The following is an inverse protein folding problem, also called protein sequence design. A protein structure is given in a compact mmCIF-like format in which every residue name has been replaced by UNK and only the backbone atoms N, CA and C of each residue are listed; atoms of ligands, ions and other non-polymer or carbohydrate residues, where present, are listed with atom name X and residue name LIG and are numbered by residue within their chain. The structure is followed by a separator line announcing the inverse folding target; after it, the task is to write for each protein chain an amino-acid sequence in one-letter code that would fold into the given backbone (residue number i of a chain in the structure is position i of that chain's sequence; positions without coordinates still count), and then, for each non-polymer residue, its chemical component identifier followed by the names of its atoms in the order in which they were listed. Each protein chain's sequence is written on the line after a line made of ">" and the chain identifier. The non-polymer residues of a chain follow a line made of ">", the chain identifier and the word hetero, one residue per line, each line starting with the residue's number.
data_IF_902934646354
#
_entry.id   IF_902934646354
#
_cell.length_a   1.000
_cell.length_b   1.000
_cell.length_c   1.000
_cell.angle_alpha   90.00
_cell.angle_beta   90.00
_cell.angle_gamma   90.00
#
_symmetry.space_group_name_H-M   'P 1'
#
loop_
_entity.id
_entity.type
_entity.pdbx_description
1 polymer ?
#
# COMPACT_ATOMS: atom_id res chain seq x y z
N UNK A 1 -13.84 18.47 11.06
CA UNK A 1 -14.81 17.76 12.08
C UNK A 1 -15.47 16.09 11.99
N UNK A 2 -15.51 15.50 12.84
CA UNK A 2 -15.84 13.87 12.64
C UNK A 2 -17.62 13.59 12.31
N UNK A 3 -17.80 13.70 11.09
CA UNK A 3 -19.44 13.79 10.68
C UNK A 3 -19.66 12.40 10.14
N UNK A 4 -21.03 12.17 10.64
CA UNK A 4 -21.58 10.50 9.86
C UNK A 4 -21.15 10.57 8.69
N UNK A 5 -20.96 10.95 7.71
CA UNK A 5 -20.50 11.05 6.70
C UNK A 5 -19.03 10.75 6.35
N UNK A 6 -18.11 11.67 7.23
CA UNK A 6 -16.92 11.10 7.67
C UNK A 6 -16.90 9.96 7.53
N UNK A 7 -17.51 9.35 9.09
CA UNK A 7 -17.28 8.08 9.32
C UNK A 7 -17.19 7.04 8.02
N UNK A 8 -18.29 7.14 7.77
CA UNK A 8 -18.54 6.10 6.67
C UNK A 8 -17.52 6.07 5.66
N UNK A 9 -17.17 6.76 4.85
CA UNK A 9 -15.84 6.70 4.26
C UNK A 9 -14.70 6.45 4.74
N UNK A 10 -14.13 7.15 6.30
CA UNK A 10 -13.40 6.27 6.78
C UNK A 10 -13.11 5.04 7.77
N UNK A 11 -14.17 4.29 7.35
CA UNK A 11 -14.43 3.33 8.38
C UNK A 11 -13.83 1.85 7.55
N UNK A 12 -13.19 1.36 8.29
CA UNK A 12 -12.03 0.61 7.47
C UNK A 12 -12.39 -0.81 8.55
N UNK A 13 -13.41 -0.76 9.27
CA UNK A 13 -14.36 -2.40 9.75
C UNK A 13 -14.48 -3.41 8.97
N UNK A 14 -14.33 -3.30 7.20
CA UNK A 14 -14.42 -4.01 7.03
C UNK A 14 -13.01 -4.96 6.16
N UNK A 15 -11.95 -4.27 6.26
CA UNK A 15 -10.20 -4.75 6.12
C UNK A 15 -10.17 -5.62 7.03
N UNK A 16 -8.93 -6.59 6.29
CA UNK A 16 -8.36 -7.43 7.30
C UNK A 16 -7.80 -6.41 8.73
N UNK A 17 -6.80 -5.65 8.05
CA UNK A 17 -6.25 -4.78 8.77
C UNK A 17 -6.69 -3.03 8.32
N UNK A 18 -6.22 -2.22 9.17
CA UNK A 18 -6.83 -0.72 8.94
C UNK A 18 -5.73 -0.24 8.17
N UNK A 19 -4.78 -1.45 8.00
CA UNK A 19 -3.67 -0.31 7.41
C UNK A 19 -3.50 -1.36 5.93
N UNK A 20 -4.64 -1.75 5.70
CA UNK A 20 -4.86 -2.53 4.13
C UNK A 20 -5.37 -1.13 3.26
N UNK A 21 -5.48 -1.40 1.65
CA UNK A 21 -5.96 -1.02 1.07
C UNK A 21 -7.07 -1.42 0.87
N UNK A 22 -8.21 -0.27 0.23
CA UNK A 22 -10.16 -0.42 -0.28
C UNK A 22 -9.14 -0.59 -1.13
N UNK A 23 -10.75 -1.34 -2.12
CA UNK A 23 -10.69 -1.57 -3.56
C UNK A 23 -10.46 -0.16 -4.04
N UNK A 24 -11.41 0.41 -3.55
CA UNK A 24 -10.83 1.77 -4.17
C UNK A 24 -9.67 3.14 -4.43
N UNK A 25 -8.95 2.71 -3.62
CA UNK A 25 -7.81 3.03 -3.08
C UNK A 25 -6.43 2.50 -4.15
N UNK A 26 -6.92 1.20 -4.03
CA UNK A 26 -6.51 0.51 -4.82
C UNK A 26 -6.34 0.42 -6.77
N UNK A 27 -7.48 0.69 -6.80
CA UNK A 27 -7.84 1.10 -7.87
C UNK A 27 -6.81 2.45 -8.40
N UNK A 28 -6.46 3.30 -7.75
CA UNK A 28 -5.57 4.55 -8.34
C UNK A 28 -3.91 4.16 -8.05
N UNK A 29 -3.65 3.61 -6.63
CA UNK A 29 -2.01 3.12 -6.34
C UNK A 29 -2.20 2.19 -7.15
N UNK A 30 -2.64 1.44 -7.44
CA UNK A 30 -2.30 -0.47 -8.39
C UNK A 30 -1.35 0.42 -9.69
N UNK A 31 -2.43 1.21 -10.44
CA UNK A 31 -1.81 1.91 -11.85
C UNK A 31 -0.30 2.41 -11.84
N UNK A 32 -0.08 2.81 -10.39
CA UNK A 32 1.46 3.73 -10.27
C UNK A 32 2.35 2.61 -10.05
N UNK A 33 2.17 1.43 -9.61
CA UNK A 33 2.99 0.48 -9.93
C UNK A 33 3.70 -0.12 -10.90
N UNK A 34 4.72 -0.24 -10.95
CA UNK A 34 5.48 -1.00 -12.15
C UNK A 34 5.29 -2.43 -12.05
N UNK A 35 4.64 -2.75 -13.50
CA UNK A 35 4.97 -3.95 -13.84
C UNK A 35 6.33 -4.54 -13.74
N UNK A 36 5.68 -5.94 -13.58
CA UNK A 36 7.09 -7.06 -13.27
C UNK A 36 8.41 -6.82 -14.56
N UNK A 37 9.46 -6.49 -14.34
CA UNK A 37 10.71 -6.32 -16.07
C UNK A 37 10.32 -7.54 -16.46
N UNK A 38 10.69 -7.73 -17.62
CA UNK A 38 10.64 -8.80 -18.73
C UNK A 38 12.06 -9.38 -18.93
N UNK A 39 12.03 -10.56 -18.26
CA UNK A 39 13.50 -11.04 -18.74
C UNK A 39 14.02 -11.53 -17.26
N UNK A 40 13.14 -11.45 -16.54
CA UNK A 40 13.41 -12.50 -14.52
C UNK A 40 12.24 -13.31 -14.53
N UNK A 41 12.33 -13.49 -13.36
CA UNK A 41 11.35 -14.67 -13.13
C UNK A 41 10.37 -13.98 -12.46
N UNK A 42 8.96 -14.51 -13.05
CA UNK A 42 7.53 -14.07 -13.04
C UNK A 42 7.29 -13.52 -12.02
N UNK A 43 6.63 -12.54 -11.47
CA UNK A 43 6.08 -12.21 -10.23
C UNK A 43 4.76 -12.97 -9.82
N UNK A 44 5.34 -13.97 -8.64
CA UNK A 44 4.35 -15.07 -9.00
C UNK A 44 3.75 -14.44 -7.47
N UNK A 45 4.00 -13.64 -7.13
CA UNK A 45 3.31 -13.07 -5.81
C UNK A 45 2.41 -11.70 -6.06
N UNK A 46 1.24 -11.77 -5.36
CA UNK A 46 0.37 -10.25 -5.90
C UNK A 46 0.60 -9.24 -4.73
N UNK A 47 0.58 -8.23 -6.15
CA UNK A 47 1.17 -7.00 -5.93
C UNK A 47 0.27 -5.89 -4.56
N UNK A 48 -0.82 -6.31 -4.68
CA UNK A 48 -1.97 -6.18 -3.39
C UNK A 48 -1.25 -6.15 -2.25
N UNK A 49 -1.27 -7.61 -2.15
CA UNK A 49 -0.71 -8.34 -0.64
C UNK A 49 0.29 -7.59 -0.32
N UNK A 50 1.42 -7.45 -1.39
CA UNK A 50 2.82 -6.90 -1.11
C UNK A 50 2.49 -5.49 -0.46
N UNK A 51 1.73 -4.45 -0.92
CA UNK A 51 1.35 -3.26 -0.67
C UNK A 51 0.68 -3.08 0.16
N UNK A 52 -0.05 -4.20 0.80
CA UNK A 52 -0.93 -3.85 2.23
C UNK A 52 0.37 -4.23 3.30
N UNK A 53 1.49 -5.35 3.26
CA UNK A 53 2.46 -5.68 4.11
C UNK A 53 3.37 -4.35 4.24
N UNK A 54 3.41 -3.84 2.86
CA UNK A 54 4.44 -2.52 3.07
C UNK A 54 3.38 -1.62 4.04
N UNK A 55 2.25 -1.59 4.08
CA UNK A 55 1.29 -0.35 4.52
C UNK A 55 0.99 -1.29 5.82
N UNK A 56 0.78 -2.17 6.16
CA UNK A 56 0.85 -2.83 7.58
C UNK A 56 2.10 -2.12 8.47
N UNK A 57 3.58 -2.54 7.92
CA UNK A 57 4.86 -2.14 8.60
C UNK A 57 4.94 -0.26 8.59
N UNK A 58 4.34 -0.03 7.51
CA UNK A 58 4.76 1.59 7.32
C UNK A 58 3.45 2.38 8.73
N UNK A 59 2.10 1.38 8.81
CA UNK A 59 1.36 2.14 9.67
C UNK A 59 1.75 1.93 11.33
N UNK A 60 2.21 0.76 11.18
CA UNK A 60 2.36 0.15 12.43
C UNK A 60 3.75 0.48 13.22
N UNK A 61 4.33 0.11 12.33
CA UNK A 61 6.11 0.57 12.88
C UNK A 61 6.82 -0.74 13.50
N UNK A 62 6.07 -1.83 13.31
CA UNK A 62 6.84 -2.67 14.12
C UNK A 62 7.88 -3.74 13.70
N UNK A 63 8.64 -4.53 14.54
CA UNK A 63 9.39 -5.42 13.74
C UNK A 63 9.36 -6.03 12.58
N UNK A 64 10.03 -5.99 11.97
CA UNK A 64 9.90 -7.11 10.55
C UNK A 64 9.04 -8.83 10.72
N UNK A 65 10.46 -9.06 12.06
CA UNK A 65 9.56 -10.20 12.60
C UNK A 65 8.41 -10.51 12.97
N UNK A 66 7.81 -9.60 13.30
CA UNK A 66 6.30 -8.85 14.27
C UNK A 66 5.05 -9.04 13.01
N UNK A 67 5.80 -9.14 11.95
CA UNK A 67 4.68 -9.17 10.49
C UNK A 67 3.81 -10.36 10.75
N UNK A 68 2.52 -9.91 10.44
CA UNK A 68 1.66 -11.42 10.51
C UNK A 68 1.90 -12.40 9.27
N UNK A 69 1.56 -13.49 9.37
CA UNK A 69 2.28 -14.62 8.87
C UNK A 69 1.52 -14.81 7.69
N UNK A 70 0.15 -14.15 7.33
CA UNK A 70 -0.61 -14.15 6.63
C UNK A 70 -0.61 -12.90 5.36
N UNK A 71 0.36 -12.29 5.76
CA UNK A 71 0.55 -11.34 4.90
C UNK A 71 2.09 -12.10 4.09
N UNK A 72 2.41 -11.42 3.26
CA UNK A 72 3.18 -12.03 2.19
C UNK A 72 4.21 -12.29 3.37
N UNK A 73 5.58 -12.87 3.07
CA UNK A 73 6.93 -13.15 3.76
C UNK A 73 7.84 -11.88 4.18
N UNK A 74 8.28 -11.41 5.16
CA UNK A 74 8.61 -10.31 5.15
C UNK A 74 9.96 -9.98 4.52
N UNK A 75 10.53 -10.81 4.21
CA UNK A 75 12.26 -10.82 3.67
C UNK A 75 11.18 -10.17 1.84
N UNK A 76 10.31 -10.75 1.44
CA UNK A 76 9.79 -10.21 0.62
C UNK A 76 9.26 -8.87 0.28
N UNK A 77 8.52 -8.74 1.38
CA UNK A 77 8.04 -7.12 1.40
C UNK A 77 8.89 -6.16 2.08
N UNK A 78 10.29 -6.65 2.37
CA UNK A 78 10.80 -5.53 2.72
C UNK A 78 12.20 -5.75 0.91
N UNK A 79 12.18 -6.49 0.50
CA UNK A 79 13.09 -6.35 -0.71
C UNK A 79 12.08 -5.50 -1.60
N UNK A 80 10.52 -5.47 -1.90
CA UNK A 80 9.76 -4.76 -2.36
C UNK A 80 9.38 -2.90 -1.79
N UNK A 81 9.74 -3.23 -0.96
CA UNK A 81 9.56 -1.41 0.24
C UNK A 81 10.91 -0.75 -0.52
N UNK A 82 12.25 -1.34 -0.49
CA UNK A 82 13.55 -1.11 -0.70
C UNK A 82 13.70 -0.87 -2.20
N UNK A 83 13.38 -1.85 -2.79
CA UNK A 83 13.34 -1.72 -4.59
C UNK A 83 12.36 -0.66 -4.68
N UNK A 84 11.30 -0.18 -4.41
CA UNK A 84 9.82 0.90 -4.39
C UNK A 84 10.91 2.28 -3.67
N UNK A 85 11.53 2.07 -3.17
CA UNK A 85 11.97 3.35 -2.17
C UNK A 85 12.96 4.04 -3.63
N UNK A 86 14.23 2.89 -4.14
CA UNK A 86 15.32 2.98 -4.82
C UNK A 86 14.58 3.65 -6.28
N UNK A 87 13.68 2.83 -6.84
CA UNK A 87 13.13 2.80 -8.12
C UNK A 87 12.09 4.42 -7.90
N UNK A 88 11.97 4.84 -6.97
CA UNK A 88 11.03 6.06 -6.59
C UNK A 88 9.07 5.59 -6.62
N UNK A 89 9.30 4.21 -6.70
CA UNK A 89 7.77 4.73 -7.24
C UNK A 89 6.94 4.94 -5.86
N UNK A 90 7.67 4.40 -4.58
CA UNK A 90 6.79 5.32 -2.93
C UNK A 90 6.68 6.49 -3.96
N UNK A 91 7.89 7.61 -4.11
CA UNK A 91 7.47 8.85 -4.29
C UNK A 91 6.12 9.41 -5.20
N UNK A 92 6.01 8.45 -6.46
CA UNK A 92 4.99 8.51 -7.47
C UNK A 92 3.68 8.55 -6.78
N UNK A 93 3.42 7.38 -5.95
CA UNK A 93 2.37 6.95 -5.46
C UNK A 93 2.60 8.21 -4.30
N UNK A 94 3.12 8.37 -3.49
CA UNK A 94 2.60 9.62 -2.49
C UNK A 94 2.49 10.91 -2.79
N UNK A 95 2.91 11.28 -4.27
CA UNK A 95 2.26 12.34 -4.75
C UNK A 95 1.07 12.82 -5.48
N UNK A 96 0.83 11.39 -6.13
CA UNK A 96 -0.61 11.01 -6.83
C UNK A 96 -1.51 11.36 -5.89
N UNK A 97 -1.06 10.64 -4.52
CA UNK A 97 -2.06 10.89 -3.74
C UNK A 97 -2.09 12.28 -2.91
N UNK A 98 -0.77 12.64 -2.82
CA UNK A 98 -1.02 13.95 -2.45
C UNK A 98 -1.47 15.21 -2.99
N UNK A 99 -1.68 15.40 -4.66
CA UNK A 99 -2.38 15.85 -5.63
C UNK A 99 -3.90 15.28 -5.11
N UNK A 100 -4.09 14.37 -5.72
CA UNK A 100 -6.07 14.20 -4.95
C UNK A 100 -6.36 14.73 -3.89
N UNK A 101 -5.68 14.31 -2.41
CA UNK A 101 -5.86 14.93 -1.21
C UNK A 101 -5.92 17.13 -1.30
N UNK A 102 -5.27 17.12 -2.00
CA UNK A 102 -5.12 19.07 -2.47
C UNK A 102 -6.36 18.66 -3.18
N UNK A 103 -6.28 18.77 -4.29
CA UNK A 103 -7.87 18.65 -5.29
C UNK A 103 -8.67 19.08 -4.44
N UNK A 104 -9.55 17.78 -3.58
CA UNK A 104 -10.71 17.67 -3.27
C UNK A 104 -10.76 18.70 -1.57
N UNK A 105 -9.59 19.04 -1.30
CA UNK A 105 -9.63 20.34 -0.36
C UNK A 105 -9.47 21.85 -0.62
N UNK A 106 -9.59 22.02 -2.00
CA UNK A 106 -9.73 23.37 -2.50
C UNK A 106 -10.71 23.52 -2.89
#
# INVERSE_FOLDING_TARGET
>A
MWTSENRSKYDRSKLRYPSDLSDEEWSIVGSLIPDAKGGGNKRTIDVRAMLDGVMYILSTGCQWAALPKDLPPRSTVNDYLRRWDEDRTLDRIHHALYVLCREQAG
#
